data_IF_719725836184
#
_entry.id   IF_719725836184
#
_cell.length_a   1.000
_cell.length_b   1.000
_cell.length_c   1.000
_cell.angle_alpha   90.00
_cell.angle_beta   90.00
_cell.angle_gamma   90.00
#
_symmetry.space_group_name_H-M   'P 1'
#
loop_
_entity.id
_entity.type
_entity.pdbx_description
1 polymer ?
#
# COMPACT_ATOMS: atom_id res chain seq x y z
N UNK A 1 -5.36 6.86 -13.39
CA UNK A 1 -5.05 8.15 -12.79
C UNK A 1 -3.64 8.16 -12.21
N UNK A 2 -3.37 7.23 -11.30
CA UNK A 2 -2.06 7.12 -10.67
C UNK A 2 -1.42 5.76 -10.95
N UNK A 3 -0.09 5.68 -10.77
CA UNK A 3 0.67 4.45 -11.01
C UNK A 3 0.37 3.38 -9.96
N UNK A 4 0.40 3.78 -8.69
CA UNK A 4 0.14 2.85 -7.59
C UNK A 4 1.16 1.72 -7.57
N UNK A 5 1.24 1.02 -6.44
CA UNK A 5 2.18 -0.08 -6.29
C UNK A 5 1.65 -1.10 -5.29
N UNK A 6 2.44 -2.14 -5.05
CA UNK A 6 2.06 -3.19 -4.12
C UNK A 6 3.12 -3.37 -3.04
N UNK A 7 2.71 -3.88 -1.88
CA UNK A 7 3.63 -4.10 -0.77
C UNK A 7 4.22 -2.78 -0.29
N UNK A 8 5.22 -2.88 0.58
CA UNK A 8 5.87 -1.69 1.13
C UNK A 8 6.37 -0.78 0.01
N UNK A 9 5.93 0.48 0.04
CA UNK A 9 6.33 1.46 -0.96
C UNK A 9 5.68 2.81 -0.69
N UNK A 10 4.37 2.87 -0.80
CA UNK A 10 3.63 4.10 -0.56
C UNK A 10 2.13 3.91 -0.77
N UNK A 11 1.34 4.79 -0.17
CA UNK A 11 -0.11 4.71 -0.30
C UNK A 11 -0.77 6.02 0.12
N UNK A 12 -0.36 7.11 -0.51
CA UNK A 12 -0.91 8.43 -0.20
C UNK A 12 -2.37 8.52 -0.60
N UNK A 13 -2.96 9.70 -0.41
CA UNK A 13 -4.36 9.92 -0.75
C UNK A 13 -4.66 9.47 -2.17
N UNK A 14 -3.97 10.07 -3.14
CA UNK A 14 -4.14 9.75 -4.56
C UNK A 14 -3.60 8.37 -4.91
N UNK A 15 -2.93 7.75 -3.95
CA UNK A 15 -2.36 6.42 -4.15
C UNK A 15 -3.03 5.39 -3.24
N UNK A 16 -4.29 5.09 -3.52
CA UNK A 16 -5.03 4.12 -2.72
C UNK A 16 -4.70 2.69 -3.14
N UNK A 17 -4.07 1.95 -2.24
CA UNK A 17 -3.69 0.57 -2.51
C UNK A 17 -4.88 -0.21 -3.08
N UNK A 18 -4.74 -0.66 -4.32
CA UNK A 18 -5.80 -1.42 -4.99
C UNK A 18 -6.05 -2.74 -4.26
N UNK A 19 -5.00 -3.56 -4.15
CA UNK A 19 -5.08 -4.87 -3.49
C UNK A 19 -5.27 -4.73 -1.98
N UNK A 20 -5.54 -5.87 -1.32
CA UNK A 20 -5.74 -5.91 0.13
C UNK A 20 -4.44 -5.66 0.90
N UNK A 21 -4.02 -4.40 0.93
CA UNK A 21 -2.81 -4.02 1.64
C UNK A 21 -3.13 -3.28 2.94
N UNK A 22 -2.10 -3.01 3.72
CA UNK A 22 -2.27 -2.30 4.99
C UNK A 22 -1.11 -1.34 5.25
N UNK A 23 -1.43 -0.06 5.35
CA UNK A 23 -0.41 0.96 5.60
C UNK A 23 -0.12 1.09 7.08
N UNK A 24 0.63 2.13 7.45
CA UNK A 24 0.97 2.38 8.84
C UNK A 24 0.72 3.83 9.22
N UNK A 25 1.41 4.74 8.54
CA UNK A 25 1.27 6.17 8.80
C UNK A 25 2.17 6.99 7.89
N UNK A 26 3.34 6.44 7.58
CA UNK A 26 4.29 7.13 6.70
C UNK A 26 4.12 6.67 5.25
N UNK A 27 2.94 6.16 4.93
CA UNK A 27 2.65 5.70 3.58
C UNK A 27 3.62 4.60 3.16
N UNK A 28 3.17 3.35 3.28
CA UNK A 28 4.01 2.21 2.91
C UNK A 28 3.16 1.08 2.33
N UNK A 29 2.09 0.72 3.04
CA UNK A 29 1.21 -0.34 2.61
C UNK A 29 1.92 -1.70 2.63
N UNK A 30 1.32 -2.65 3.33
CA UNK A 30 1.90 -3.99 3.43
C UNK A 30 0.90 -4.97 4.05
N UNK A 31 1.33 -6.22 4.22
CA UNK A 31 0.48 -7.25 4.80
C UNK A 31 1.25 -8.55 4.99
N UNK A 32 0.75 -9.42 5.88
CA UNK A 32 1.38 -10.71 6.16
C UNK A 32 1.25 -11.68 5.01
N UNK A 33 0.30 -11.42 4.11
CA UNK A 33 0.08 -12.27 2.95
C UNK A 33 1.32 -12.32 2.06
N UNK A 34 1.90 -11.15 1.80
CA UNK A 34 3.08 -11.06 0.96
C UNK A 34 3.93 -9.85 1.35
N UNK A 35 5.09 -10.11 1.95
CA UNK A 35 5.98 -9.03 2.36
C UNK A 35 6.54 -9.25 3.74
N UNK A 36 6.41 -8.25 4.61
CA UNK A 36 6.92 -8.33 5.97
C UNK A 36 8.44 -8.51 5.97
#
# INVERSE_FOLDING_TARGET
DFPLSKEYETCVRPRKCQPPLKCNKAQICVDPKKGW
#
